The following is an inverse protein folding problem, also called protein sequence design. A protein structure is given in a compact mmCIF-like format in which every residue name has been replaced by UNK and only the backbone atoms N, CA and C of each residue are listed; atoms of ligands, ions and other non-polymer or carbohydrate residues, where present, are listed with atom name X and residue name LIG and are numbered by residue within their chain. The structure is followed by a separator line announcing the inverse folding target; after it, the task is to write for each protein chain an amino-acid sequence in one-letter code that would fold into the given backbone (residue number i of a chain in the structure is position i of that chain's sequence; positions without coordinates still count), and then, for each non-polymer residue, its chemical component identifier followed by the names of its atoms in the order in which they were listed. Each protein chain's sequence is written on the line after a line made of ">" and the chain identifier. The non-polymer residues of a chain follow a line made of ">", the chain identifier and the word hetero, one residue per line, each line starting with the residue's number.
data_IF_103347126921
#
_entry.id   IF_103347126921
#
_cell.length_a   1.000
_cell.length_b   1.000
_cell.length_c   1.000
_cell.angle_alpha   90.00
_cell.angle_beta   90.00
_cell.angle_gamma   90.00
#
_symmetry.space_group_name_H-M   'P 1'
#
loop_
_entity.id
_entity.type
_entity.pdbx_description
1 polymer ?
#
# COMPACT_ATOMS: atom_id res chain seq x y z
N UNK A 1 35.79 -18.91 14.38
CA UNK A 1 34.72 -18.68 15.38
C UNK A 1 33.90 -17.81 14.58
N UNK A 2 32.75 -17.63 14.11
CA UNK A 2 31.53 -17.18 13.86
C UNK A 2 30.34 -17.81 14.98
N UNK A 3 29.97 -17.19 15.56
CA UNK A 3 28.78 -17.65 16.51
C UNK A 3 27.51 -18.05 15.74
N UNK A 4 26.85 -19.11 15.58
CA UNK A 4 25.92 -20.49 15.31
C UNK A 4 24.47 -19.74 15.85
N UNK A 5 24.78 -19.18 17.10
CA UNK A 5 23.67 -18.95 18.26
C UNK A 5 23.12 -17.74 17.46
N UNK A 6 23.65 -16.72 16.43
CA UNK A 6 22.39 -15.79 15.83
C UNK A 6 22.04 -15.88 14.81
N UNK A 7 21.55 -17.31 14.34
CA UNK A 7 21.05 -17.42 13.31
C UNK A 7 19.98 -18.10 13.39
N UNK A 8 18.58 -17.55 14.55
CA UNK A 8 17.77 -17.33 14.65
C UNK A 8 16.95 -16.96 13.40
N UNK A 9 16.65 -17.40 12.26
CA UNK A 9 16.96 -16.30 10.78
C UNK A 9 15.90 -15.81 10.36
N UNK A 10 16.21 -14.95 9.77
CA UNK A 10 15.05 -13.92 9.05
C UNK A 10 13.72 -14.83 8.47
N UNK A 11 14.13 -16.44 8.00
CA UNK A 11 13.44 -17.23 7.67
C UNK A 11 12.14 -17.60 8.83
N UNK A 12 12.37 -17.18 9.93
CA UNK A 12 11.77 -18.01 10.84
C UNK A 12 10.48 -16.32 11.14
N UNK A 13 11.20 -15.29 10.40
CA UNK A 13 10.14 -13.76 10.83
C UNK A 13 9.14 -14.08 9.44
N UNK A 14 10.07 -14.59 8.23
CA UNK A 14 9.14 -15.21 7.53
C UNK A 14 8.35 -16.12 7.28
N UNK A 15 8.57 -16.90 7.91
CA UNK A 15 7.45 -17.83 8.00
C UNK A 15 6.58 -17.73 9.34
N UNK A 16 6.86 -16.68 9.45
CA UNK A 16 5.67 -15.90 10.65
C UNK A 16 5.13 -14.98 10.08
N UNK A 17 5.31 -14.47 9.18
CA UNK A 17 4.33 -13.33 8.59
C UNK A 17 3.47 -14.76 7.44
N UNK A 18 4.25 -15.33 6.64
CA UNK A 18 3.99 -16.29 5.42
C UNK A 18 2.88 -17.26 5.88
N UNK A 19 2.98 -17.59 7.30
CA UNK A 19 2.25 -18.67 8.11
C UNK A 19 0.87 -17.82 8.64
N UNK A 20 1.09 -16.94 9.73
CA UNK A 20 -0.04 -16.38 10.65
C UNK A 20 -0.84 -15.13 9.71
N UNK A 21 0.17 -14.96 8.80
CA UNK A 21 -0.75 -13.82 7.99
C UNK A 21 -1.25 -14.23 7.13
N UNK A 22 -0.60 -15.23 6.13
CA UNK A 22 -1.82 -15.81 4.83
C UNK A 22 -3.14 -16.99 6.03
N UNK A 23 -2.77 -17.60 7.02
CA UNK A 23 -4.13 -18.55 7.60
C UNK A 23 -5.13 -17.10 8.18
N UNK A 24 -4.68 -15.90 8.64
CA UNK A 24 -5.44 -14.50 9.21
C UNK A 24 -5.72 -13.99 7.42
N UNK A 25 -5.34 -14.12 6.80
CA UNK A 25 -5.82 -13.50 5.29
C UNK A 25 -6.85 -14.32 4.65
N UNK A 26 -6.37 -15.64 4.97
CA UNK A 26 -7.42 -16.14 4.06
C UNK A 26 -7.97 -17.07 4.52
N UNK A 27 -8.57 -16.90 6.34
CA UNK A 27 -9.72 -17.57 6.99
C UNK A 27 -10.83 -17.19 6.28
N UNK A 28 -11.04 -15.77 6.10
CA UNK A 28 -12.30 -16.01 5.76
C UNK A 28 -12.53 -15.54 4.09
N UNK A 29 -11.56 -16.50 3.53
CA UNK A 29 -11.62 -15.90 1.70
C UNK A 29 -11.86 -17.02 1.15
N UNK A 30 -12.09 -16.76 -0.22
CA UNK A 30 -12.24 -18.39 -0.83
C UNK A 30 -11.05 -18.90 -1.28
N UNK A 31 -10.97 -20.33 -1.29
CA UNK A 31 -9.75 -21.39 -1.14
C UNK A 31 -8.96 -20.87 -2.34
N UNK A 32 -9.93 -20.79 -3.23
CA UNK A 32 -9.17 -20.49 -4.94
C UNK A 32 -7.98 -19.26 -4.59
N UNK A 33 -8.06 -18.23 -3.76
CA UNK A 33 -7.41 -17.10 -3.41
C UNK A 33 -5.81 -17.53 -2.64
N UNK A 34 -6.30 -18.68 -1.91
CA UNK A 34 -4.95 -18.96 -0.88
C UNK A 34 -3.55 -18.86 -1.86
N UNK A 35 -3.58 -19.85 -2.83
CA UNK A 35 -1.96 -19.88 -3.33
C UNK A 35 -1.49 -18.39 -3.61
N UNK A 36 -2.72 -17.69 -4.35
CA UNK A 36 -2.18 -16.49 -4.86
C UNK A 36 -2.03 -15.28 -3.41
N UNK A 37 -2.59 -15.34 -2.77
CA UNK A 37 -1.67 -14.64 -1.39
C UNK A 37 -0.56 -15.46 -0.47
N UNK A 38 -0.78 -16.69 -0.80
CA UNK A 38 0.36 -16.95 -0.37
C UNK A 38 1.91 -16.52 -1.27
N UNK A 39 1.76 -16.82 -2.97
CA UNK A 39 2.48 -16.31 -3.69
C UNK A 39 2.83 -14.14 -3.55
N UNK A 40 2.10 -13.63 -2.79
CA UNK A 40 2.09 -12.35 -2.85
C UNK A 40 2.60 -12.16 -1.53
N UNK A 41 2.19 -12.73 -0.63
CA UNK A 41 3.59 -12.79 1.22
C UNK A 41 4.56 -13.08 0.79
N UNK A 42 4.92 -14.57 0.15
CA UNK A 42 6.55 -14.78 -0.21
C UNK A 42 7.33 -14.39 -0.86
N UNK A 43 6.92 -14.17 -1.65
CA UNK A 43 7.72 -12.79 -2.29
C UNK A 43 7.66 -11.56 -1.65
N UNK A 44 7.11 -10.64 -1.65
CA UNK A 44 7.19 -9.42 -0.28
C UNK A 44 8.45 -9.75 0.89
N UNK A 45 8.43 -10.78 1.91
CA UNK A 45 8.71 -11.40 2.45
C UNK A 45 10.69 -11.82 2.27
N UNK A 46 10.51 -12.16 0.99
CA UNK A 46 12.02 -12.27 0.34
C UNK A 46 12.49 -11.34 0.22
N UNK A 47 11.74 -9.87 -0.53
CA UNK A 47 12.30 -9.04 -0.97
C UNK A 47 13.06 -7.98 0.29
N UNK A 48 11.86 -8.13 1.51
CA UNK A 48 12.46 -7.25 2.57
C UNK A 48 13.44 -7.80 3.74
N UNK A 49 13.33 -9.42 3.71
CA UNK A 49 14.55 -10.04 4.26
C UNK A 49 15.75 -9.63 4.34
N UNK A 50 16.27 -9.59 2.46
CA UNK A 50 17.36 -9.16 1.85
C UNK A 50 17.74 -7.61 2.28
N UNK A 51 16.98 -6.52 2.75
CA UNK A 51 17.29 -4.96 2.87
C UNK A 51 16.72 -4.89 3.83
N UNK A 52 16.43 -4.92 5.17
CA UNK A 52 15.59 -4.77 6.37
C UNK A 52 16.62 -5.33 7.27
N UNK A 53 16.75 -4.50 8.32
CA UNK A 53 17.22 -5.08 9.88
C UNK A 53 16.11 -6.00 10.55
N UNK A 54 16.78 -6.56 11.20
CA UNK A 54 15.48 -7.47 11.71
C UNK A 54 14.26 -7.27 12.67
N UNK A 55 14.99 -6.05 13.09
CA UNK A 55 13.96 -5.22 14.22
C UNK A 55 13.04 -4.88 13.21
N UNK A 56 13.65 -4.32 12.17
CA UNK A 56 12.59 -3.17 11.55
C UNK A 56 11.35 -4.13 10.93
N UNK A 57 11.85 -5.21 10.31
CA UNK A 57 11.43 -6.54 9.66
C UNK A 57 10.10 -7.44 10.62
N UNK A 58 10.56 -7.45 11.69
CA UNK A 58 9.46 -7.73 13.02
C UNK A 58 8.34 -6.46 13.13
N UNK A 59 8.95 -5.52 13.12
CA UNK A 59 7.56 -4.19 13.38
C UNK A 59 6.68 -4.33 11.82
N UNK A 60 7.37 -4.18 10.52
CA UNK A 60 7.13 -4.40 9.21
C UNK A 60 6.06 -5.85 9.26
N UNK A 61 6.58 -6.89 9.42
CA UNK A 61 5.72 -8.46 10.07
C UNK A 61 4.59 -8.06 10.95
N UNK A 62 4.54 -7.40 11.69
CA UNK A 62 3.14 -7.21 12.85
C UNK A 62 2.45 -6.71 11.91
N UNK A 63 2.76 -5.54 11.70
CA UNK A 63 1.87 -4.58 10.95
C UNK A 63 1.39 -5.50 9.53
N UNK A 64 1.78 -6.20 9.03
CA UNK A 64 1.33 -7.00 7.89
C UNK A 64 0.53 -8.37 8.49
N UNK A 65 0.21 -8.96 9.57
CA UNK A 65 -0.41 -9.67 10.03
C UNK A 65 -1.43 -9.03 10.41
N UNK A 66 -1.38 -7.56 10.77
CA UNK A 66 -2.69 -6.51 11.75
C UNK A 66 -3.49 -6.16 9.88
N UNK A 67 -2.81 -5.80 8.85
CA UNK A 67 -3.27 -5.50 7.60
C UNK A 67 -4.07 -6.75 7.94
N UNK A 68 -3.90 -7.52 7.58
CA UNK A 68 -4.62 -9.16 7.48
C UNK A 68 -6.05 -8.98 8.23
N UNK A 69 -5.57 -9.14 9.37
CA UNK A 69 -6.67 -9.12 10.33
C UNK A 69 -7.99 -8.15 9.55
N UNK A 70 -7.60 -6.87 9.78
CA UNK A 70 -8.46 -6.04 9.64
C UNK A 70 -9.30 -6.25 8.01
N UNK A 71 -8.62 -6.62 6.84
CA UNK A 71 -8.76 -6.82 5.57
C UNK A 71 -9.44 -8.49 5.39
N UNK A 72 -9.72 -8.83 6.17
CA UNK A 72 -9.88 -10.62 6.03
C UNK A 72 -11.63 -10.43 5.29
N UNK A 73 -11.87 -11.08 4.63
CA UNK A 73 -12.81 -10.56 3.64
C UNK A 73 -13.49 -10.13 2.89
N UNK A 74 -12.41 -8.80 2.83
CA UNK A 74 -12.50 -7.73 1.79
C UNK A 74 -11.96 -7.93 0.86
N UNK A 75 -12.79 -7.61 -0.49
CA UNK A 75 -12.58 -7.71 -2.13
C UNK A 75 -12.48 -6.32 -2.38
N UNK A 76 -11.97 -6.19 -3.29
CA UNK A 76 -12.04 -5.05 -4.35
C UNK A 76 -13.15 -5.86 -5.07
N UNK A 77 -13.69 -4.45 -6.18
CA UNK A 77 -14.61 -4.69 -7.63
C UNK A 77 -14.33 -5.54 -8.92
N UNK A 78 -13.25 -5.55 -9.16
CA UNK A 78 -12.60 -7.11 -9.47
C UNK A 78 -12.82 -8.65 -8.55
N UNK A 79 -12.79 -8.97 -7.48
CA UNK A 79 -13.21 -10.26 -7.03
C UNK A 79 -11.74 -10.44 -6.21
N UNK A 80 -10.80 -9.50 -6.42
CA UNK A 80 -9.50 -10.21 -5.75
C UNK A 80 -9.51 -9.82 -4.60
N UNK A 81 -8.81 -10.49 -3.05
CA UNK A 81 -8.44 -9.67 -2.02
C UNK A 81 -8.04 -8.60 -1.99
N UNK A 82 -8.54 -7.33 -0.88
CA UNK A 82 -8.30 -6.43 -0.74
C UNK A 82 -6.47 -6.34 -0.32
N UNK A 83 -6.19 -7.39 0.42
CA UNK A 83 -4.87 -7.32 0.93
C UNK A 83 -4.09 -7.33 -0.38
N UNK A 84 -4.45 -7.85 -1.49
CA UNK A 84 -3.01 -7.86 -2.44
C UNK A 84 -2.79 -6.25 -3.13
N UNK A 85 -3.86 -5.20 -2.58
CA UNK A 85 -3.52 -4.27 -2.80
C UNK A 85 -2.44 -4.08 -2.04
N UNK A 86 -2.66 -4.15 -0.78
CA UNK A 86 -1.63 -3.35 0.27
C UNK A 86 -0.60 -3.70 0.45
N UNK A 87 -0.47 -5.24 -0.02
CA UNK A 87 0.97 -5.70 -0.01
C UNK A 87 1.46 -4.92 -1.25
N UNK A 88 1.09 -4.82 -2.82
CA UNK A 88 1.12 -4.26 -4.08
C UNK A 88 2.01 -2.69 -3.45
N UNK A 89 0.92 -1.95 -2.43
CA UNK A 89 1.70 -1.09 -2.03
C UNK A 89 2.69 -0.56 -1.24
N UNK A 90 2.97 -1.58 -0.58
CA UNK A 90 4.37 -2.16 0.51
C UNK A 90 5.05 -2.80 -0.62
N UNK A 91 4.78 -3.02 -1.59
CA UNK A 91 6.13 -3.71 -2.65
C UNK A 91 6.85 -2.69 -3.64
N UNK A 92 5.90 -1.78 -4.23
CA UNK A 92 6.13 -0.30 -4.71
C UNK A 92 6.67 0.34 -4.39
N UNK A 93 6.46 0.34 -2.66
CA UNK A 93 7.20 1.72 -2.32
C UNK A 93 9.24 1.14 -1.81
N UNK A 94 9.22 -0.25 -1.38
CA UNK A 94 10.37 -0.77 -1.44
C UNK A 94 10.92 -0.77 -2.58
N UNK A 95 10.79 -1.39 -3.72
CA UNK A 95 11.44 -1.42 -5.17
C UNK A 95 11.61 0.58 -5.73
N UNK A 96 10.77 1.43 -5.41
CA UNK A 96 10.91 2.74 -5.46
C UNK A 96 12.37 3.00 -4.35
N UNK A 97 12.77 2.22 -3.67
CA UNK A 97 14.21 2.70 -2.67
C UNK A 97 13.38 2.75 -0.83
N UNK A 98 12.30 2.65 -0.62
CA UNK A 98 12.20 2.87 0.66
C UNK A 98 12.20 1.31 1.24
N UNK A 99 13.01 1.59 2.30
CA UNK A 99 13.53 0.86 3.36
C UNK A 99 13.61 1.41 4.87
N UNK A 100 12.55 2.13 4.83
CA UNK A 100 12.59 2.72 6.57
C UNK A 100 11.08 1.87 6.33
N UNK A 101 11.37 1.22 7.79
CA UNK A 101 9.95 0.36 8.38
C UNK A 101 8.89 1.45 8.86
N UNK A 102 8.81 2.62 8.96
CA UNK A 102 7.74 3.28 9.62
C UNK A 102 7.03 3.32 8.21
N UNK A 103 7.71 3.54 7.39
CA UNK A 103 7.25 4.47 5.42
C UNK A 103 6.49 2.80 5.01
N UNK A 104 6.97 1.85 5.11
CA UNK A 104 6.41 0.54 4.94
C UNK A 104 5.28 0.06 5.93
N UNK A 105 5.55 0.39 7.02
CA UNK A 105 4.17 0.16 7.69
C UNK A 105 3.05 0.89 7.41
N UNK A 106 3.11 2.66 7.14
CA UNK A 106 2.40 3.61 6.85
C UNK A 106 1.58 2.65 5.62
N UNK A 107 2.59 2.24 4.40
CA UNK A 107 2.04 1.62 3.29
C UNK A 107 0.72 0.49 3.50
N UNK A 108 1.18 -0.05 4.36
CA UNK A 108 0.54 -1.45 4.59
C UNK A 108 -0.69 -1.02 4.91
N UNK A 109 -0.73 -0.28 6.30
CA UNK A 109 -1.84 0.31 7.00
C UNK A 109 -2.78 0.91 6.16
N UNK A 110 -2.47 1.65 5.21
CA UNK A 110 -2.66 3.06 4.57
C UNK A 110 -4.12 3.07 4.98
N UNK A 111 -5.04 2.00 3.97
CA UNK A 111 -6.22 2.09 3.89
C UNK A 111 -7.37 1.71 5.66
N UNK A 112 -6.77 1.17 6.32
CA UNK A 112 -7.35 0.64 7.27
C UNK A 112 -8.48 1.42 8.25
N UNK A 113 -8.28 2.90 8.36
CA UNK A 113 -8.96 3.46 8.33
C UNK A 113 -10.25 3.70 7.86
N UNK A 114 -10.29 3.56 6.69
CA UNK A 114 -11.90 3.81 5.65
C UNK A 114 -12.21 2.31 5.19
N UNK A 115 -11.25 1.47 5.01
CA UNK A 115 -12.24 0.34 5.05
C UNK A 115 -12.48 -0.68 6.24
N UNK A 116 -11.66 -0.85 6.92
CA UNK A 116 -11.91 -1.80 8.05
C UNK A 116 -12.09 -0.80 9.40
N UNK A 117 -12.77 0.27 9.46
CA UNK A 117 -12.91 1.44 10.56
C UNK A 117 -13.80 0.56 11.69
N UNK A 118 -14.62 -0.03 11.25
CA UNK A 118 -15.93 -1.19 11.91
C UNK A 118 -15.04 -2.46 12.73
N UNK A 119 -13.51 -2.68 12.72
CA UNK A 119 -12.75 -3.74 13.15
C UNK A 119 -12.23 -3.18 13.79
N UNK A 120 -12.08 -2.06 14.04
CA UNK A 120 -10.74 -1.11 14.89
C UNK A 120 -11.30 -0.62 16.28
N UNK A 121 -10.57 -0.77 17.45
CA UNK A 121 -10.60 -1.03 18.74
C UNK A 121 -11.11 0.82 18.41
N UNK A 122 -12.00 1.54 19.86
CA UNK A 122 -12.20 2.87 19.45
C UNK A 122 -11.09 4.13 19.75
N UNK A 123 -9.90 3.66 19.89
CA UNK A 123 -8.50 4.59 19.86
C UNK A 123 -7.80 4.23 18.57
N UNK A 124 -8.26 3.41 17.42
CA UNK A 124 -7.97 3.17 16.23
C UNK A 124 -6.46 2.77 16.37
N UNK A 125 -5.81 3.08 15.67
CA UNK A 125 -4.61 2.89 15.79
C UNK A 125 -3.18 2.44 16.34
N UNK A 126 -3.57 3.96 17.33
CA UNK A 126 -3.03 4.09 18.70
C UNK A 126 -3.26 2.91 19.64
N UNK A 127 -4.39 1.83 19.69
CA UNK A 127 -4.61 0.24 20.12
C UNK A 127 -3.60 -0.40 19.76
N UNK A 128 -3.05 -0.16 18.86
CA UNK A 128 -1.65 -1.41 18.43
C UNK A 128 -0.14 -1.10 18.72
N UNK A 129 0.20 0.08 19.35
CA UNK A 129 1.60 0.19 20.00
C UNK A 129 1.84 0.50 18.99
N UNK A 130 1.38 1.42 17.43
CA UNK A 130 2.20 1.95 16.65
C UNK A 130 3.08 3.10 17.07
N UNK A 131 3.96 3.12 16.77
CA UNK A 131 4.77 4.75 16.46
C UNK A 131 3.86 6.06 16.18
N UNK A 132 4.10 6.57 16.63
CA UNK A 132 2.90 7.90 16.34
C UNK A 132 3.17 8.77 15.12
N UNK A 133 4.29 8.19 14.69
CA UNK A 133 4.98 9.06 13.56
C UNK A 133 4.17 8.07 12.60
N UNK A 134 4.03 6.62 12.40
CA UNK A 134 2.79 6.11 11.67
C UNK A 134 1.43 6.18 11.92
N UNK A 135 1.01 5.95 12.69
CA UNK A 135 -0.07 6.27 13.28
C UNK A 135 -0.77 7.73 12.73
N UNK A 136 0.40 8.82 12.55
CA UNK A 136 -0.26 10.36 11.93
C UNK A 136 -0.05 9.91 10.37
N UNK A 137 1.09 9.38 9.96
CA UNK A 137 1.21 9.48 8.74
C UNK A 137 0.26 8.21 8.31
N UNK A 138 -0.84 7.51 8.42
CA UNK A 138 -1.66 7.00 7.94
C UNK A 138 -2.95 7.66 8.03
N UNK A 139 -3.44 8.04 9.26
CA UNK A 139 -4.60 9.39 9.54
C UNK A 139 -4.43 10.24 8.62
N UNK A 140 -2.96 10.68 7.65
CA UNK A 140 -2.59 11.96 6.95
C UNK A 140 -3.09 10.80 5.05
N UNK A 141 -3.35 9.75 5.39
CA UNK A 141 -3.19 8.91 3.90
C UNK A 141 -4.99 8.38 4.11
N UNK A 142 -5.50 8.77 5.11
CA UNK A 142 -7.20 8.41 5.38
C UNK A 142 -8.09 9.77 4.85
N UNK A 143 -8.71 9.47 4.24
CA UNK A 143 -9.85 10.49 3.70
C UNK A 143 -10.89 10.81 4.92
N UNK A 144 -10.74 9.89 6.23
CA UNK A 144 -11.77 10.04 7.20
C UNK A 144 -11.38 11.89 7.80
N UNK A 145 -12.44 12.00 8.33
CA UNK A 145 -12.16 13.51 9.04
C UNK A 145 -12.39 14.46 8.21
N UNK A 146 -11.88 14.49 6.46
CA UNK A 146 -11.66 14.84 5.29
C UNK A 146 -12.76 15.64 4.45
N UNK A 147 -13.72 16.71 4.71
CA UNK A 147 -15.05 16.91 4.18
C UNK A 147 -14.38 17.28 2.72
N UNK A 148 -13.41 18.01 2.45
CA UNK A 148 -13.77 18.15 1.04
C UNK A 148 -11.77 17.34 0.27
N UNK A 149 -11.76 16.79 -0.90
CA UNK A 149 -10.73 16.52 -1.80
C UNK A 149 -9.34 17.40 -1.13
N UNK A 150 -9.69 18.76 -1.44
CA UNK A 150 -8.43 19.91 -1.09
C UNK A 150 -8.05 19.55 -0.01
N UNK A 151 -8.58 19.42 0.95
CA UNK A 151 -8.11 19.58 2.26
C UNK A 151 -7.31 17.87 2.63
N UNK A 152 -7.78 16.86 2.43
CA UNK A 152 -7.16 15.17 2.58
C UNK A 152 -5.81 15.84 1.77
N UNK A 153 -5.75 16.55 0.71
CA UNK A 153 -4.56 16.52 -0.33
C UNK A 153 -3.65 17.51 0.15
N UNK A 154 -4.32 18.83 1.15
CA UNK A 154 -3.59 19.22 1.93
C UNK A 154 -2.28 18.88 3.18
N UNK A 155 -3.60 17.55 3.37
CA UNK A 155 -3.06 16.43 4.67
C UNK A 155 -1.34 16.09 4.50
N UNK A 156 -1.96 15.07 3.12
CA UNK A 156 -0.73 14.27 2.72
C UNK A 156 0.17 15.07 2.17
N UNK A 157 0.20 16.68 1.84
CA UNK A 157 1.61 17.08 1.51
C UNK A 157 1.93 17.77 3.09
N UNK A 158 1.64 17.88 3.85
CA UNK A 158 1.95 18.11 4.78
C UNK A 158 2.99 17.02 5.43
N UNK A 159 2.34 16.12 5.48
CA UNK A 159 3.17 15.04 5.92
C UNK A 159 4.04 14.24 4.94
N UNK A 160 5.29 14.81 4.88
CA UNK A 160 6.04 13.91 3.93
C UNK A 160 6.30 12.45 4.15
N UNK A 161 5.96 11.81 5.06
CA UNK A 161 5.89 10.22 5.47
C UNK A 161 5.03 9.68 4.30
N UNK A 162 4.09 10.39 4.25
CA UNK A 162 2.53 9.92 3.83
C UNK A 162 3.33 10.08 1.90
N UNK A 163 3.81 10.97 1.53
CA UNK A 163 3.51 11.05 -0.17
C UNK A 163 3.79 10.15 -0.84
N UNK A 164 5.12 9.23 -0.59
CA UNK A 164 5.55 8.43 -0.99
C UNK A 164 5.10 6.52 -1.22
N UNK A 165 4.04 6.69 0.27
CA UNK A 165 2.91 5.50 0.20
C UNK A 165 1.78 6.27 -0.80
N UNK A 166 1.17 7.49 -0.77
CA UNK A 166 0.54 7.93 -1.56
C UNK A 166 0.57 7.52 -2.46
N UNK A 167 1.58 7.85 -3.68
CA UNK A 167 2.24 7.71 -4.81
C UNK A 167 2.29 6.20 -5.52
N UNK A 168 2.94 5.59 -4.35
CA UNK A 168 2.68 3.69 -4.20
C UNK A 168 1.14 3.31 -4.44
N UNK A 169 0.39 3.71 -3.57
CA UNK A 169 -1.05 3.48 -3.69
C UNK A 169 -1.87 3.92 -5.06
N UNK A 170 -1.32 4.93 -5.69
CA UNK A 170 -1.99 5.37 -6.83
C UNK A 170 -1.88 4.51 -7.64
N UNK A 171 -0.44 4.32 -8.31
CA UNK A 171 0.10 3.54 -8.66
C UNK A 171 -0.32 1.66 -8.92
N UNK A 172 -0.54 1.08 -7.73
CA UNK A 172 -1.25 0.14 -7.64
C UNK A 172 -2.76 -0.07 -8.00
N UNK A 173 -3.52 1.42 -7.45
CA UNK A 173 -4.83 1.69 -7.91
C UNK A 173 -4.87 1.34 -9.75
N UNK A 174 -4.22 2.46 -10.16
CA UNK A 174 -4.00 2.84 -12.18
C UNK A 174 -3.50 1.62 -12.61
N UNK A 175 -2.93 0.34 -11.66
CA UNK A 175 -2.52 -0.94 -12.95
C UNK A 175 -3.73 -1.64 -12.36
N UNK A 176 -4.74 -1.58 -11.60
CA UNK A 176 -6.20 -2.51 -11.75
C UNK A 176 -6.96 -1.80 -11.90
N UNK A 177 -7.26 -0.39 -12.22
CA UNK A 177 -8.08 0.03 -12.37
C UNK A 177 -9.47 -0.45 -13.64
N UNK A 178 -8.52 -0.95 -14.39
CA UNK A 178 -9.06 -1.66 -15.81
C UNK A 178 -9.77 -2.67 -15.36
N UNK A 179 -11.41 -3.36 -15.40
CA UNK A 179 -12.18 -4.19 -14.83
C UNK A 179 -12.79 -3.26 -13.59
N UNK A 180 -12.25 -2.72 -12.92
CA UNK A 180 -12.87 -1.90 -11.81
C UNK A 180 -13.78 -0.53 -11.56
N UNK A 181 -13.13 0.12 -12.82
CA UNK A 181 -13.32 1.83 -13.02
C UNK A 181 -14.39 1.89 -14.62
N UNK A 182 -15.85 2.35 -14.53
CA UNK A 182 -16.07 2.57 -15.47
C UNK A 182 -15.03 3.64 -16.51
N UNK A 183 -15.17 3.94 -17.87
CA UNK A 183 -14.62 4.80 -18.48
C UNK A 183 -14.34 6.10 -17.94
N UNK A 184 -15.22 6.65 -17.45
CA UNK A 184 -15.98 7.99 -16.59
C UNK A 184 -15.05 8.31 -15.48
N UNK A 185 -15.42 6.97 -15.06
CA UNK A 185 -14.30 7.12 -13.43
C UNK A 185 -12.66 6.98 -13.73
N UNK A 186 -12.31 6.04 -15.22
CA UNK A 186 -10.71 6.06 -15.02
C UNK A 186 -10.75 7.57 -15.79
N UNK A 187 -11.18 8.07 -16.47
CA UNK A 187 -10.59 9.39 -16.87
C UNK A 187 -10.71 10.29 -15.76
N UNK A 188 -11.65 10.32 -14.81
CA UNK A 188 -11.80 11.22 -13.40
C UNK A 188 -9.85 10.73 -12.87
N UNK A 189 -9.71 9.56 -12.48
CA UNK A 189 -9.03 8.94 -11.65
C UNK A 189 -7.55 9.57 -12.48
N UNK A 190 -7.47 9.54 -13.21
CA UNK A 190 -6.13 10.19 -14.41
C UNK A 190 -6.21 11.42 -13.95
N UNK A 191 -6.97 12.52 -13.90
CA UNK A 191 -7.17 13.81 -14.42
C UNK A 191 -6.71 13.89 -12.27
N UNK A 192 -7.43 13.28 -11.56
CA UNK A 192 -6.98 13.52 -9.80
C UNK A 192 -5.58 13.23 -10.09
N UNK A 193 -5.10 12.27 -10.56
CA UNK A 193 -3.77 11.89 -10.09
C UNK A 193 -2.96 13.08 -11.23
N UNK A 194 -2.77 13.64 -12.25
CA UNK A 194 -2.32 14.35 -12.70
C UNK A 194 -2.19 16.13 -12.42
N UNK A 195 -3.54 16.36 -11.70
CA UNK A 195 -3.62 17.83 -11.83
C UNK A 195 -3.66 18.18 -10.24
N UNK A 196 -3.69 16.84 -9.24
CA UNK A 196 -3.85 17.07 -8.32
C UNK A 196 -2.77 16.53 -7.36
N UNK A 197 -3.20 14.93 -7.14
CA UNK A 197 -1.71 14.15 -6.57
C UNK A 197 -0.37 14.12 -6.73
N UNK A 198 -0.20 14.68 -8.11
CA UNK A 198 1.55 14.80 -8.73
C UNK A 198 2.50 15.80 -7.92
N UNK A 199 0.85 17.19 -7.94
CA UNK A 199 1.99 18.47 -7.58
C UNK A 199 1.61 18.40 -6.48
N UNK A 200 1.28 17.34 -5.92
CA UNK A 200 1.13 17.47 -3.63
C UNK A 200 2.66 16.54 -3.02
N UNK A 201 2.47 15.23 -3.80
CA UNK A 201 3.43 14.33 -3.56
C UNK A 201 4.99 14.08 -4.64
N UNK A 202 4.92 14.84 -5.52
CA UNK A 202 5.70 14.41 -6.32
C UNK A 202 7.11 15.14 -6.74
N UNK A 203 7.60 14.81 -7.25
CA UNK A 203 9.43 15.67 -7.02
C UNK A 203 9.00 17.05 -7.57
N UNK A 204 8.42 17.68 -8.15
CA UNK A 204 7.94 19.18 -7.89
C UNK A 204 7.15 19.44 -6.66
N UNK A 205 6.97 18.64 -5.61
CA UNK A 205 5.81 19.47 -4.56
C UNK A 205 6.55 20.22 -3.45
N UNK A 206 8.34 20.13 -3.27
CA UNK A 206 9.47 20.63 -2.42
C UNK A 206 9.79 19.84 -1.47
N UNK A 207 10.39 20.18 -0.39
CA UNK A 207 10.74 19.45 0.87
C UNK A 207 10.34 17.81 0.79
N UNK A 208 10.94 16.81 -0.25
CA UNK A 208 10.73 15.59 -0.27
C UNK A 208 12.14 14.90 0.57
N UNK A 209 13.50 15.62 0.78
CA UNK A 209 14.30 15.85 0.88
C UNK A 209 15.32 13.64 0.46
N UNK A 210 15.09 13.27 1.62
CA UNK A 210 15.39 12.07 1.20
C UNK A 210 14.74 10.88 0.58
N UNK A 211 13.13 11.37 0.24
CA UNK A 211 12.51 10.48 -0.24
C UNK A 211 11.98 11.28 -2.11
N UNK A 212 12.80 11.98 -2.46
CA UNK A 212 12.84 12.56 -3.82
C UNK A 212 13.22 11.54 -4.95
N UNK A 213 13.92 10.86 -4.79
CA UNK A 213 14.27 9.55 -6.03
C UNK A 213 12.95 8.20 -5.84
N UNK A 214 12.88 8.19 -4.44
CA UNK A 214 11.65 7.49 -4.92
C UNK A 214 9.97 7.68 -5.25
N UNK A 215 10.18 8.83 -5.20
CA UNK A 215 8.81 9.96 -5.66
C UNK A 215 9.32 9.74 -7.13
N UNK A 216 10.11 10.43 -7.55
CA UNK A 216 10.50 10.23 -8.95
C UNK A 216 10.16 8.81 -9.60
N UNK A 217 10.39 7.81 -9.23
CA UNK A 217 10.57 6.21 -9.86
C UNK A 217 8.92 5.90 -9.69
N UNK A 218 8.28 6.56 -8.68
CA UNK A 218 6.70 6.10 -8.92
C UNK A 218 6.14 7.35 -9.65
N UNK A 219 6.25 8.33 -9.99
CA UNK A 219 5.81 9.21 -10.93
C UNK A 219 6.23 8.67 -12.28
N UNK A 220 7.09 8.39 -12.65
CA UNK A 220 7.49 7.76 -14.05
C UNK A 220 6.62 6.75 -14.04
N UNK A 221 6.83 5.71 -12.95
CA UNK A 221 5.55 4.32 -13.80
C UNK A 221 4.36 4.62 -13.42
N UNK A 222 4.00 6.00 -12.82
CA UNK A 222 2.71 6.57 -12.68
C UNK A 222 2.11 7.10 -14.35
N UNK A 223 2.96 7.95 -15.10
CA UNK A 223 2.92 8.19 -15.91
C UNK A 223 2.76 7.42 -17.28
N UNK A 224 3.76 6.53 -17.15
CA UNK A 224 3.31 5.19 -17.87
C UNK A 224 1.91 4.30 -17.79
N UNK A 225 1.82 4.11 -16.57
CA UNK A 225 -0.22 3.98 -16.42
C UNK A 225 -0.45 4.45 -16.58
N UNK A 226 -0.77 5.79 -16.86
CA UNK A 226 -2.02 6.90 -17.16
C UNK A 226 -1.84 6.39 -19.02
N UNK A 227 -0.62 6.76 -19.57
CA UNK A 227 -0.05 6.74 -20.95
C UNK A 227 -1.34 5.03 -20.96
N UNK A 228 -0.86 4.06 -20.36
CA UNK A 228 -1.44 3.10 -21.41
C UNK A 228 -3.42 2.34 -20.64
N UNK A 229 -3.41 3.59 -19.58
CA UNK A 229 -5.10 3.84 -19.94
C UNK A 229 -5.42 4.66 -20.67
N UNK A 230 -4.98 5.72 -21.08
CA UNK A 230 -5.27 6.77 -22.03
C UNK A 230 -5.85 5.99 -23.38
N UNK A 231 -4.87 5.25 -23.66
CA UNK A 231 -4.55 4.42 -25.07
C UNK A 231 -5.73 3.29 -24.78
N UNK A 232 -5.95 2.48 -23.76
CA UNK A 232 -6.92 1.61 -23.88
C UNK A 232 -8.62 2.46 -23.97
N UNK A 233 -8.36 3.43 -23.12
CA UNK A 233 -9.96 4.22 -23.33
C UNK A 233 -9.84 4.92 -25.09
N UNK A 234 -9.14 4.99 -25.57
CA UNK A 234 -8.97 5.90 -27.00
C UNK A 234 -9.33 4.44 -27.53
N UNK A 235 -8.94 3.67 -27.69
CA UNK A 235 -9.40 2.27 -28.33
C UNK A 235 -10.56 1.67 -28.27
N UNK A 236 -11.55 2.34 -27.49
CA UNK A 236 -12.97 2.12 -27.06
C UNK A 236 -12.83 0.61 -26.00
N UNK A 237 -12.15 0.47 -25.27
CA UNK A 237 -11.98 -0.08 -24.11
C UNK A 237 -12.97 0.32 -22.84
N UNK A 238 -13.84 -0.64 -22.61
CA UNK A 238 -14.96 0.05 -21.41
C UNK A 238 -16.24 0.05 -22.55
N UNK A 239 -16.60 -0.50 -23.32
CA UNK A 239 -17.82 -0.53 -24.32
C UNK A 239 -18.37 -1.56 -24.22
N UNK A 240 -18.10 -2.90 -23.03
CA UNK A 240 -18.93 -4.05 -22.42
C UNK A 240 -19.11 -4.40 -21.02
N UNK A 241 -18.50 -3.26 -20.28
CA UNK A 241 -18.55 -3.10 -18.79
C UNK A 241 -20.24 -2.69 -19.00
N UNK A 242 -21.12 -3.34 -18.88
CA UNK A 242 -22.19 -3.39 -18.41
C UNK A 242 -22.60 -3.93 -16.88
#
# INVERSE_FOLDING_TARGET
>A
MKDRTTMIPSIYVCRRITHSGAELATANMPARYAPYMNLCLSRLCEMLVCAIPKQDLMRIGDALILASKLHSGIFRKTGEPYLAHLLDTVRLSFLAGIHEADLLISAVLHDSQEDASDRMPADGLNAYGLPDRVVTSVAALSKVGSPHPTEYFEQVRRFRSARVPKLADRLSNLRSMRGAFSVEKMREYIRETSDELIPICGTKSGGLGRYTDAARILEHQIDESIKAATAFIAAGGGRHVC
#
